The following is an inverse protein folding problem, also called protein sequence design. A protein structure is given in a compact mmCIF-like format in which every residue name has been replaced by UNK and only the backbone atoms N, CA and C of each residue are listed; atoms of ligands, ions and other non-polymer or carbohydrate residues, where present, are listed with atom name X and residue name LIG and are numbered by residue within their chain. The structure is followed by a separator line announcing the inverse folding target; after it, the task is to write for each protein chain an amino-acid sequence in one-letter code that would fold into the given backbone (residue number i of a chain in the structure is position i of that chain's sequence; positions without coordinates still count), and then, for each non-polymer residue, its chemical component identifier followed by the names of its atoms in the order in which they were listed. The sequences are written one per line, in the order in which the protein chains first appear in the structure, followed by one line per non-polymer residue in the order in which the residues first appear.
data_IF_705960046060
#
_entry.id   IF_705960046060
#
_cell.length_a   1.000
_cell.length_b   1.000
_cell.length_c   1.000
_cell.angle_alpha   90.00
_cell.angle_beta   90.00
_cell.angle_gamma   90.00
#
_symmetry.space_group_name_H-M   'P 1'
#
loop_
_entity.id
_entity.type
_entity.pdbx_description
1 polymer ?
#
# COMPACT_ATOMS: atom_id res chain seq x y z
N UNK A 1 -35.54 -18.89 -16.18
CA UNK A 1 -34.97 -19.28 -15.25
C UNK A 1 -33.61 -19.63 -14.97
N UNK A 2 -32.55 -18.85 -14.76
CA UNK A 2 -31.07 -18.91 -15.28
C UNK A 2 -30.81 -20.08 -13.83
N UNK A 3 -30.01 -20.96 -14.11
CA UNK A 3 -29.54 -22.18 -13.11
C UNK A 3 -28.15 -21.21 -13.17
N UNK A 4 -28.03 -20.86 -11.95
CA UNK A 4 -26.43 -20.80 -10.97
C UNK A 4 -25.83 -22.20 -10.95
N UNK A 5 -24.65 -22.21 -11.76
CA UNK A 5 -23.96 -23.26 -11.99
C UNK A 5 -22.79 -22.74 -10.72
N UNK A 6 -23.00 -22.94 -9.80
CA UNK A 6 -21.83 -22.95 -8.48
C UNK A 6 -20.92 -24.16 -8.30
N UNK A 7 -19.86 -23.51 -9.23
CA UNK A 7 -18.55 -24.80 -9.76
C UNK A 7 -18.11 -24.13 -7.98
N UNK A 8 -18.76 -25.28 -6.95
CA UNK A 8 -17.65 -25.61 -5.83
C UNK A 8 -16.45 -26.25 -6.25
N UNK A 9 -15.29 -25.66 -5.97
CA UNK A 9 -14.29 -26.15 -5.92
C UNK A 9 -14.05 -26.65 -4.43
N UNK A 10 -13.98 -28.07 -4.14
CA UNK A 10 -14.05 -28.52 -3.23
C UNK A 10 -12.09 -28.40 -3.42
N UNK A 11 -11.68 -27.20 -2.65
CA UNK A 11 -10.31 -27.33 -2.37
C UNK A 11 -10.28 -28.17 -1.02
N UNK A 12 -9.33 -29.37 -2.12
CA UNK A 12 -8.68 -29.92 -1.15
C UNK A 12 -7.53 -29.83 -0.47
N UNK A 13 -7.64 -29.88 0.56
CA UNK A 13 -6.69 -29.30 1.46
C UNK A 13 -5.31 -29.12 0.89
N UNK A 14 -4.84 -27.89 0.97
CA UNK A 14 -3.23 -27.71 0.40
C UNK A 14 -2.26 -28.57 0.52
N UNK A 15 -2.38 -29.54 0.43
CA UNK A 15 -0.79 -30.09 0.78
C UNK A 15 0.73 -29.31 0.71
N UNK A 16 1.44 -29.24 1.98
CA UNK A 16 2.42 -28.61 0.95
C UNK A 16 3.38 -28.94 -0.06
N UNK A 17 3.21 -28.01 -1.27
CA UNK A 17 4.17 -28.94 -2.40
C UNK A 17 5.81 -29.43 -2.15
N UNK A 18 6.39 -29.98 -3.27
CA UNK A 18 7.25 -31.13 -2.73
C UNK A 18 9.20 -29.96 -2.03
N UNK A 19 8.89 -28.75 -2.86
CA UNK A 19 9.86 -27.81 -2.29
C UNK A 19 10.00 -27.66 -1.49
N UNK A 20 8.76 -26.83 -0.44
CA UNK A 20 8.14 -26.50 0.95
C UNK A 20 8.62 -28.16 1.42
N UNK A 21 8.01 -28.86 1.32
CA UNK A 21 8.31 -29.83 2.34
C UNK A 21 10.29 -30.33 2.38
N UNK A 22 11.06 -30.23 1.01
CA UNK A 22 12.35 -30.01 1.43
C UNK A 22 12.53 -29.12 1.94
N UNK A 23 12.66 -27.78 1.46
CA UNK A 23 13.51 -26.59 2.23
C UNK A 23 12.75 -26.93 3.72
N UNK A 24 11.76 -27.56 4.24
CA UNK A 24 11.57 -27.78 5.76
C UNK A 24 12.36 -28.81 6.35
N UNK A 25 12.41 -29.63 5.79
CA UNK A 25 13.52 -30.72 6.32
C UNK A 25 15.22 -30.17 6.10
N UNK A 26 15.33 -29.69 4.92
CA UNK A 26 16.76 -29.16 5.36
C UNK A 26 17.50 -28.27 6.33
N UNK A 27 15.73 -27.34 6.66
CA UNK A 27 16.78 -26.21 7.72
C UNK A 27 16.19 -26.93 9.46
N UNK A 28 15.37 -28.31 9.22
CA UNK A 28 15.07 -28.64 10.77
C UNK A 28 15.81 -29.83 10.90
N UNK A 29 16.76 -30.70 10.23
CA UNK A 29 17.91 -31.78 10.13
C UNK A 29 18.69 -30.63 10.08
N UNK A 30 19.15 -30.18 9.60
CA UNK A 30 20.78 -29.03 9.27
C UNK A 30 21.65 -28.46 9.67
N UNK A 31 20.99 -27.98 10.69
CA UNK A 31 21.42 -26.03 11.69
C UNK A 31 22.35 -26.45 12.64
N UNK A 32 23.68 -27.09 11.72
CA UNK A 32 25.21 -26.77 12.73
C UNK A 32 25.36 -26.77 13.93
N UNK A 33 26.00 -27.72 14.52
CA UNK A 33 26.93 -27.78 15.80
C UNK A 33 26.51 -27.68 17.25
N UNK A 34 26.25 -29.20 17.41
CA UNK A 34 26.16 -30.17 18.87
C UNK A 34 25.67 -31.81 18.64
N UNK A 35 26.80 -32.37 18.88
CA UNK A 35 26.37 -33.93 19.09
C UNK A 35 25.39 -34.38 19.83
N UNK A 36 24.63 -34.88 18.89
CA UNK A 36 23.48 -35.76 19.67
C UNK A 36 22.70 -36.55 18.56
N UNK A 37 23.12 -38.25 18.23
CA UNK A 37 22.71 -39.04 17.85
C UNK A 37 21.20 -39.28 18.15
N UNK A 38 20.24 -39.10 17.88
CA UNK A 38 18.68 -39.54 17.71
C UNK A 38 18.17 -39.49 16.31
N UNK A 39 17.28 -40.21 16.24
CA UNK A 39 16.68 -40.66 14.91
C UNK A 39 15.97 -39.77 14.18
N UNK A 40 16.15 -39.46 13.06
CA UNK A 40 16.03 -38.34 11.90
C UNK A 40 14.26 -38.44 11.67
N UNK A 41 13.21 -37.31 12.92
CA UNK A 41 12.31 -36.86 12.66
C UNK A 41 12.56 -35.90 13.66
N UNK A 42 12.83 -34.56 12.67
CA UNK A 42 12.83 -33.48 13.27
C UNK A 42 11.27 -33.07 12.67
N UNK A 43 10.51 -33.57 13.84
CA UNK A 43 9.16 -32.84 13.62
C UNK A 43 8.93 -31.18 13.91
N UNK A 44 9.77 -30.25 14.00
CA UNK A 44 9.86 -28.92 14.56
C UNK A 44 10.91 -28.26 14.17
N UNK A 45 10.41 -27.08 12.99
CA UNK A 45 11.50 -25.81 13.03
C UNK A 45 11.85 -25.47 14.41
N UNK A 46 12.46 -24.57 14.80
CA UNK A 46 13.16 -24.05 15.85
C UNK A 46 13.19 -22.85 15.48
N UNK A 47 13.20 -21.39 16.32
CA UNK A 47 13.56 -20.11 15.59
C UNK A 47 14.86 -20.39 15.76
N UNK A 48 15.83 -20.76 15.85
CA UNK A 48 17.01 -20.51 15.39
C UNK A 48 17.24 -21.16 13.64
N UNK A 49 16.30 -22.17 13.86
CA UNK A 49 16.92 -22.67 12.43
C UNK A 49 15.48 -22.30 11.23
N UNK A 50 14.81 -21.38 11.57
CA UNK A 50 13.86 -20.39 11.02
C UNK A 50 14.71 -19.57 10.73
N UNK A 51 15.46 -18.56 11.66
CA UNK A 51 16.29 -17.36 11.49
C UNK A 51 17.13 -18.33 10.36
N UNK A 52 17.98 -19.83 10.48
CA UNK A 52 19.08 -20.07 9.29
C UNK A 52 18.31 -19.80 8.03
N UNK A 53 16.83 -20.23 7.94
CA UNK A 53 15.97 -19.86 6.84
C UNK A 53 15.95 -19.02 6.50
N UNK A 54 15.30 -17.88 7.28
CA UNK A 54 15.55 -16.48 6.72
C UNK A 54 16.48 -15.91 5.92
N UNK A 55 17.73 -16.35 6.41
CA UNK A 55 18.75 -15.36 6.15
C UNK A 55 19.67 -16.26 4.63
N UNK A 56 19.33 -17.91 4.82
CA UNK A 56 20.33 -18.68 4.11
C UNK A 56 19.58 -19.09 2.88
N UNK A 57 18.19 -18.91 2.77
CA UNK A 57 17.28 -19.55 1.86
C UNK A 57 16.66 -18.13 1.63
N UNK A 58 16.03 -17.25 2.05
CA UNK A 58 15.33 -16.28 1.49
C UNK A 58 16.44 -14.92 1.61
N UNK A 59 17.36 -14.63 1.96
CA UNK A 59 18.31 -13.41 1.66
C UNK A 59 18.08 -12.66 2.70
N UNK A 60 17.79 -12.65 4.36
CA UNK A 60 16.90 -12.04 5.08
C UNK A 60 18.50 -11.41 5.87
N UNK A 61 19.42 -10.85 5.40
CA UNK A 61 20.80 -10.76 6.08
C UNK A 61 20.25 -9.79 7.25
N UNK A 62 19.36 -8.91 7.50
CA UNK A 62 18.96 -8.24 8.57
C UNK A 62 17.99 -8.85 9.92
N UNK A 63 17.54 -9.92 9.55
CA UNK A 63 17.05 -11.06 10.46
C UNK A 63 18.13 -11.64 11.60
N UNK A 64 17.25 -11.26 13.20
CA UNK A 64 17.78 -11.56 13.95
C UNK A 64 16.95 -12.82 14.44
N UNK A 65 17.71 -13.57 15.67
CA UNK A 65 17.54 -14.52 15.75
C UNK A 65 15.80 -13.91 16.77
N UNK A 66 15.88 -12.83 17.86
CA UNK A 66 14.63 -12.52 17.99
C UNK A 66 13.47 -12.71 17.38
N UNK A 67 13.96 -12.04 15.74
CA UNK A 67 12.85 -11.63 14.80
C UNK A 67 12.25 -12.75 14.31
N UNK A 68 13.06 -14.14 14.41
CA UNK A 68 12.59 -15.52 14.00
C UNK A 68 11.67 -15.87 15.48
N UNK A 69 12.21 -15.77 16.47
CA UNK A 69 11.00 -16.07 18.13
C UNK A 69 10.03 -15.19 18.08
N UNK A 70 10.01 -14.07 17.40
CA UNK A 70 8.81 -13.08 17.01
C UNK A 70 7.53 -14.16 16.24
N UNK A 71 8.40 -14.27 15.42
CA UNK A 71 7.53 -14.91 13.80
C UNK A 71 7.13 -16.06 14.29
N UNK A 72 8.03 -17.20 15.33
CA UNK A 72 7.33 -18.41 15.28
C UNK A 72 6.14 -18.23 16.71
N UNK A 73 6.55 -17.15 17.38
CA UNK A 73 5.33 -16.85 18.59
C UNK A 73 4.18 -16.14 17.69
N UNK A 74 3.87 -15.54 17.09
CA UNK A 74 3.00 -14.78 16.23
C UNK A 74 2.46 -16.01 15.29
N UNK A 75 3.36 -17.03 14.52
CA UNK A 75 2.57 -18.09 14.03
C UNK A 75 1.86 -18.88 14.81
N UNK A 76 2.35 -19.33 15.81
CA UNK A 76 1.54 -20.18 16.76
C UNK A 76 0.29 -19.63 17.44
N UNK A 77 0.63 -18.60 17.82
CA UNK A 77 -1.16 -17.90 18.28
C UNK A 77 -1.84 -17.75 17.55
N UNK A 78 -1.65 -17.39 16.28
CA UNK A 78 -2.81 -17.04 15.39
C UNK A 78 -3.20 -18.76 15.02
N UNK A 79 -2.32 -19.56 14.61
CA UNK A 79 -2.64 -20.92 14.27
C UNK A 79 -3.53 -21.73 15.57
N UNK A 80 -2.61 -21.51 17.04
CA UNK A 80 -3.30 -22.79 17.84
C UNK A 80 -3.75 -21.74 19.16
N UNK A 81 -4.85 -21.33 19.18
CA UNK A 81 -5.60 -21.06 20.06
C UNK A 81 -5.39 -20.78 21.95
N UNK A 82 -4.77 -22.47 21.72
CA UNK A 82 -4.43 -22.82 23.28
C UNK A 82 -3.42 -23.49 23.52
N UNK A 83 -2.86 -23.90 22.92
CA UNK A 83 -1.47 -24.65 23.05
C UNK A 83 -0.26 -24.14 22.79
N UNK A 84 -0.05 -22.81 22.53
CA UNK A 84 1.15 -22.22 22.43
C UNK A 84 2.46 -22.02 23.37
N UNK A 85 1.66 -22.04 24.32
CA UNK A 85 3.00 -22.22 26.12
C UNK A 85 3.35 -23.52 26.08
N UNK A 86 3.40 -24.39 25.06
CA UNK A 86 4.12 -25.58 25.25
C UNK A 86 5.03 -25.88 23.78
N UNK A 87 4.06 -25.19 22.85
CA UNK A 87 5.50 -25.43 21.51
C UNK A 87 6.42 -24.30 21.40
N UNK A 88 7.78 -24.66 20.60
CA UNK A 88 8.99 -23.64 20.54
C UNK A 88 9.38 -23.54 19.50
N UNK A 89 8.32 -24.22 18.38
CA UNK A 89 8.61 -24.65 17.12
C UNK A 89 7.48 -24.80 16.13
N UNK A 90 7.88 -24.38 14.80
CA UNK A 90 7.01 -24.88 13.54
C UNK A 90 7.02 -25.90 12.76
N UNK A 91 5.64 -26.84 13.29
CA UNK A 91 5.64 -28.05 12.03
C UNK A 91 5.44 -27.68 10.79
N UNK A 92 6.04 -28.26 9.60
CA UNK A 92 5.93 -28.66 8.31
C UNK A 92 4.00 -27.44 8.23
N UNK A 93 3.24 -28.10 8.52
CA UNK A 93 1.92 -27.17 8.47
C UNK A 93 2.04 -26.00 8.71
N UNK A 94 2.57 -25.91 10.20
CA UNK A 94 2.77 -24.08 10.17
C UNK A 94 3.31 -23.32 9.69
N UNK A 95 4.70 -24.06 9.25
CA UNK A 95 5.95 -23.54 8.30
C UNK A 95 5.26 -23.28 6.67
N UNK A 96 4.28 -24.16 6.36
CA UNK A 96 3.60 -23.46 4.95
C UNK A 96 2.23 -22.69 5.47
N UNK A 97 1.80 -22.63 6.28
CA UNK A 97 1.16 -21.15 6.65
C UNK A 97 1.63 -20.23 6.76
N UNK A 98 2.98 -19.89 7.59
CA UNK A 98 3.63 -19.01 7.99
C UNK A 98 4.23 -18.33 5.94
N UNK A 99 4.56 -18.93 5.37
CA UNK A 99 5.15 -18.38 4.03
C UNK A 99 3.70 -17.57 3.37
N UNK A 100 2.60 -17.62 3.70
CA UNK A 100 1.16 -17.09 3.25
C UNK A 100 0.56 -15.90 4.38
N UNK A 101 1.47 -15.19 5.50
CA UNK A 101 1.31 -14.41 5.71
C UNK A 101 2.10 -13.18 5.36
N UNK A 102 1.39 -12.43 4.99
CA UNK A 102 1.65 -11.38 3.81
C UNK A 102 2.08 -10.16 5.07
N UNK A 103 2.31 -10.09 6.09
CA UNK A 103 2.67 -9.36 7.08
C UNK A 103 4.13 -9.50 7.85
N UNK A 104 3.78 -11.34 7.89
CA UNK A 104 5.38 -11.98 8.85
C UNK A 104 6.66 -12.19 7.19
N UNK A 105 5.80 -12.89 6.22
CA UNK A 105 6.80 -13.50 4.73
C UNK A 105 6.52 -12.45 3.84
N UNK A 106 5.98 -11.07 4.09
CA UNK A 106 5.57 -10.22 2.77
C UNK A 106 6.79 -10.22 1.87
N UNK A 107 6.46 -10.35 0.51
CA UNK A 107 7.68 -9.79 -0.58
C UNK A 107 8.60 -8.57 -0.52
N UNK A 108 7.58 -7.62 0.03
CA UNK A 108 7.81 -6.14 0.15
C UNK A 108 7.82 -6.08 2.11
N UNK A 109 8.71 -5.59 2.15
CA UNK A 109 8.68 -4.95 4.08
C UNK A 109 7.81 -3.63 3.88
N UNK A 110 6.53 -3.94 4.70
CA UNK A 110 5.43 -2.14 5.03
C UNK A 110 6.82 -0.92 5.12
N UNK A 111 7.62 -1.09 5.11
CA UNK A 111 8.86 0.06 5.85
C UNK A 111 9.58 0.43 4.92
N UNK A 112 9.53 2.21 4.83
CA UNK A 112 10.32 2.81 4.06
C UNK A 112 11.82 1.85 3.83
N UNK A 113 11.95 1.75 2.91
CA UNK A 113 13.54 1.27 2.46
C UNK A 113 14.11 1.80 1.61
N UNK A 114 13.82 2.45 0.63
CA UNK A 114 14.02 3.42 -0.48
C UNK A 114 15.13 4.68 0.46
N UNK A 115 15.73 5.00 -0.17
CA UNK A 115 16.51 6.53 0.24
C UNK A 115 15.64 7.25 0.45
N UNK A 116 15.43 8.05 1.19
CA UNK A 116 14.09 9.33 0.77
C UNK A 116 15.00 10.29 0.94
N UNK A 117 16.54 10.68 0.98
CA UNK A 117 17.18 12.07 1.05
C UNK A 117 17.37 12.64 -0.59
N UNK A 118 17.23 11.78 -1.27
CA UNK A 118 17.54 11.73 -2.53
C UNK A 118 16.61 13.60 -3.45
N UNK A 119 16.88 13.92 -4.64
CA UNK A 119 15.56 14.71 -5.02
C UNK A 119 14.41 14.39 -5.38
N UNK A 120 13.33 15.47 -5.53
CA UNK A 120 12.09 14.49 -5.82
C UNK A 120 11.74 14.15 -7.10
N UNK A 121 12.24 14.65 -8.27
CA UNK A 121 12.45 14.09 -9.28
C UNK A 121 13.04 12.29 -9.51
N UNK A 122 13.72 11.91 -8.76
CA UNK A 122 13.72 10.78 -8.77
C UNK A 122 13.02 9.14 -7.53
N UNK A 123 12.21 9.91 -7.97
CA UNK A 123 10.87 8.99 -7.34
C UNK A 123 9.53 8.60 -8.23
N UNK A 124 8.89 7.34 -8.54
CA UNK A 124 8.07 7.45 -8.47
C UNK A 124 6.83 8.16 -7.80
N UNK A 125 5.89 8.81 -7.98
CA UNK A 125 5.06 9.47 -7.06
C UNK A 125 3.66 9.40 -7.63
N UNK A 126 2.83 9.10 -6.19
CA UNK A 126 1.32 8.45 -7.32
C UNK A 126 0.49 8.94 -7.14
N UNK A 127 0.18 9.56 -8.26
CA UNK A 127 -0.98 10.47 -8.19
C UNK A 127 -2.34 10.44 -8.72
N UNK A 128 -3.09 11.34 -8.22
CA UNK A 128 -4.70 11.16 -8.84
C UNK A 128 -4.97 12.20 -9.54
N UNK A 129 -5.42 12.07 -11.15
CA UNK A 129 -6.29 12.89 -12.06
C UNK A 129 -7.68 13.02 -11.57
N UNK A 130 -8.39 14.27 -11.48
CA UNK A 130 -9.17 14.96 -11.40
C UNK A 130 -9.87 14.16 -9.83
N UNK A 131 -9.28 14.51 -8.95
CA UNK A 131 -9.84 13.47 -7.75
C UNK A 131 -11.08 13.65 -7.05
N UNK A 132 -11.39 14.64 -7.30
CA UNK A 132 -12.90 15.16 -7.25
C UNK A 132 -13.93 14.86 -7.92
N UNK A 133 -13.70 13.89 -8.81
CA UNK A 133 -14.64 13.58 -9.82
C UNK A 133 -15.39 12.06 -8.78
N UNK A 134 -16.43 11.76 -8.88
CA UNK A 134 -16.99 10.43 -8.52
C UNK A 134 -17.45 9.41 -9.09
N UNK A 135 -17.07 9.85 -10.29
CA UNK A 135 -17.15 8.63 -11.92
C UNK A 135 -16.53 9.53 -12.71
N UNK A 136 -17.16 9.50 -14.14
CA UNK A 136 -16.76 9.84 -15.48
C UNK A 136 -16.61 11.26 -15.68
N UNK A 137 -15.54 11.51 -16.64
CA UNK A 137 -15.18 12.60 -16.98
C UNK A 137 -16.28 13.59 -17.63
N UNK A 138 -17.23 13.00 -18.25
CA UNK A 138 -18.67 14.29 -18.56
C UNK A 138 -19.41 14.45 -17.55
N UNK A 139 -20.07 13.27 -16.84
CA UNK A 139 -21.22 13.25 -16.01
C UNK A 139 -21.71 13.42 -14.64
N UNK A 140 -20.14 13.05 -14.43
CA UNK A 140 -20.39 12.62 -12.88
C UNK A 140 -20.17 14.16 -12.21
N UNK A 141 -20.60 13.80 -10.81
CA UNK A 141 -20.91 14.72 -9.52
C UNK A 141 -19.32 14.86 -8.58
N UNK A 142 -18.89 15.93 -8.42
CA UNK A 142 -18.04 16.52 -7.59
C UNK A 142 -18.07 16.21 -6.60
N UNK A 143 -16.99 15.83 -5.72
CA UNK A 143 -17.05 15.37 -4.08
C UNK A 143 -15.46 15.23 -3.25
N UNK A 144 -15.76 15.69 -2.26
CA UNK A 144 -14.21 15.48 -1.72
C UNK A 144 -13.93 14.11 -1.09
N UNK A 145 -15.31 13.26 -1.13
CA UNK A 145 -14.90 11.96 -0.67
C UNK A 145 -14.11 10.81 -1.50
N UNK A 146 -14.17 10.90 -3.01
CA UNK A 146 -12.63 10.20 -3.51
C UNK A 146 -11.62 10.93 -3.55
N UNK A 147 -11.63 12.48 -3.16
CA UNK A 147 -9.93 12.65 -2.88
C UNK A 147 -9.52 12.37 -1.35
N UNK A 148 -10.52 11.84 -0.14
CA UNK A 148 -10.36 11.57 0.81
C UNK A 148 -9.52 9.64 0.72
N UNK A 149 -10.89 9.02 0.23
CA UNK A 149 -10.32 7.71 0.08
C UNK A 149 -9.01 7.73 -1.06
N UNK A 150 -8.35 8.61 -2.03
CA UNK A 150 -6.94 8.60 -2.78
C UNK A 150 -6.50 8.72 -1.91
N UNK A 151 -6.32 9.78 -0.56
CA UNK A 151 -4.93 9.80 0.13
C UNK A 151 -5.05 8.76 1.09
N UNK A 152 -6.05 7.87 1.49
CA UNK A 152 -5.82 6.74 2.65
C UNK A 152 -5.45 5.30 1.60
N UNK A 153 -5.67 5.67 0.50
CA UNK A 153 -5.06 4.76 -0.63
C UNK A 153 -3.32 4.95 -0.59
N UNK A 154 -2.72 5.75 -0.10
CA UNK A 154 -1.56 6.30 -0.20
C UNK A 154 -1.34 7.12 -1.56
N UNK A 155 -2.33 8.06 -2.28
CA UNK A 155 -2.14 9.02 -3.22
C UNK A 155 -1.27 10.52 -2.70
N UNK A 156 -0.19 10.64 -2.96
CA UNK A 156 0.92 11.66 -2.71
C UNK A 156 0.24 13.28 -3.49
N UNK A 157 -0.39 13.26 -5.18
CA UNK A 157 0.02 14.32 -5.70
C UNK A 157 -2.29 14.12 -5.83
N UNK A 158 -3.04 15.31 -5.61
CA UNK A 158 -4.28 15.26 -5.91
C UNK A 158 -4.29 16.30 -7.20
N UNK A 159 -5.08 16.28 -7.90
CA UNK A 159 -5.44 17.32 -9.23
C UNK A 159 -6.82 17.91 -8.54
N UNK A 160 -6.59 19.49 -8.58
CA UNK A 160 -8.47 20.15 -8.46
C UNK A 160 -8.44 21.70 -9.10
N UNK A 161 -9.08 21.21 -10.00
CA UNK A 161 -9.96 22.25 -11.19
C UNK A 161 -10.74 23.75 -10.35
N UNK A 162 -10.08 24.70 -10.42
CA UNK A 162 -10.91 25.66 -9.36
C UNK A 162 -11.29 26.81 -10.59
N UNK A 163 -12.93 27.01 -10.35
CA UNK A 163 -13.48 27.90 -10.93
C UNK A 163 -14.01 29.11 -10.09
N UNK A 164 -13.96 29.99 -10.56
CA UNK A 164 -15.28 31.16 -9.93
C UNK A 164 -16.39 30.75 -9.71
N UNK A 165 -17.37 30.58 -8.60
CA UNK A 165 -18.43 30.09 -8.52
C UNK A 165 -19.35 31.85 -9.26
N UNK A 166 -20.67 31.65 -9.58
CA UNK A 166 -21.61 32.21 -10.05
C UNK A 166 -21.48 33.75 -9.76
N UNK A 167 -21.37 33.89 -8.77
CA UNK A 167 -21.18 35.24 -8.15
C UNK A 167 -19.74 36.44 -8.44
N UNK A 168 -19.08 35.23 -8.56
CA UNK A 168 -17.49 35.85 -8.53
C UNK A 168 -16.89 36.04 -6.92
N UNK A 169 -17.33 35.68 -6.11
CA UNK A 169 -16.80 36.13 -4.82
C UNK A 169 -16.21 35.10 -3.93
N UNK A 170 -16.51 33.59 -4.85
CA UNK A 170 -16.16 32.59 -3.85
C UNK A 170 -15.08 31.71 -5.00
N UNK A 171 -14.74 30.18 -4.78
CA UNK A 171 -14.10 29.55 -5.46
C UNK A 171 -14.72 27.46 -5.62
N UNK A 172 -15.12 27.22 -6.64
CA UNK A 172 -15.42 25.79 -6.57
C UNK A 172 -14.62 24.85 -7.55
N UNK A 173 -15.13 23.91 -7.02
CA UNK A 173 -14.18 22.81 -7.82
C UNK A 173 -14.94 21.91 -8.84
N UNK A 174 -14.87 22.50 -9.76
CA UNK A 174 -15.83 21.88 -10.47
C UNK A 174 -15.03 21.10 -12.10
N UNK A 175 -15.01 20.16 -12.70
CA UNK A 175 -14.54 19.46 -14.12
C UNK A 175 -15.54 20.75 -15.49
N UNK A 176 -14.74 20.91 -16.50
CA UNK A 176 -14.57 21.88 -17.13
C UNK A 176 -15.99 22.22 -17.51
N UNK A 177 -16.60 23.05 -18.02
CA UNK A 177 -17.95 23.66 -17.82
C UNK A 177 -18.67 23.00 -19.67
N UNK A 178 -19.38 22.23 -19.61
CA UNK A 178 -20.02 21.79 -20.60
C UNK A 178 -21.36 22.05 -20.84
N UNK A 179 -21.99 23.25 -19.77
CA UNK A 179 -23.12 23.54 -20.00
C UNK A 179 -23.88 24.30 -20.86
N UNK A 180 -23.84 24.80 -21.74
CA UNK A 180 -23.84 25.66 -22.59
C UNK A 180 -24.48 26.76 -22.24
N UNK A 181 -23.51 27.68 -22.36
CA UNK A 181 -23.60 29.48 -22.02
C UNK A 181 -24.36 30.04 -23.02
N UNK A 182 -25.59 30.48 -22.98
CA UNK A 182 -26.85 31.41 -23.52
C UNK A 182 -26.08 32.73 -24.42
N UNK A 183 -24.91 32.98 -23.92
CA UNK A 183 -24.30 34.24 -24.33
C UNK A 183 -23.05 34.42 -24.76
N UNK A 184 -22.86 34.66 -26.44
CA UNK A 184 -21.14 34.48 -26.86
C UNK A 184 -20.57 35.40 -26.30
N UNK A 185 -20.89 36.56 -25.92
CA UNK A 185 -20.63 38.40 -26.02
C UNK A 185 -19.56 38.02 -24.75
N UNK A 186 -19.74 37.27 -23.77
CA UNK A 186 -19.15 37.79 -22.46
C UNK A 186 -18.03 36.26 -22.63
N UNK A 187 -17.46 35.83 -23.36
CA UNK A 187 -16.10 35.36 -23.01
C UNK A 187 -14.73 35.59 -22.91
N UNK A 188 -14.76 36.66 -21.90
CA UNK A 188 -13.56 36.16 -20.99
C UNK A 188 -13.03 35.03 -20.43
N UNK A 189 -12.64 34.32 -21.54
CA UNK A 189 -11.96 32.58 -21.49
C UNK A 189 -11.69 32.60 -19.93
N UNK A 190 -12.78 32.20 -18.77
CA UNK A 190 -12.01 32.16 -17.53
C UNK A 190 -11.06 30.64 -17.99
N UNK A 191 -10.03 30.50 -18.09
CA UNK A 191 -8.88 29.47 -18.04
C UNK A 191 -8.90 29.35 -16.44
N UNK A 192 -9.39 28.00 -16.25
CA UNK A 192 -9.14 27.16 -14.81
C UNK A 192 -7.97 27.18 -14.33
N UNK A 193 -7.93 27.60 -12.97
CA UNK A 193 -6.64 27.33 -12.16
C UNK A 193 -6.71 26.09 -11.65
N UNK A 194 -5.34 25.37 -11.90
CA UNK A 194 -4.93 24.32 -11.24
C UNK A 194 -4.31 24.21 -10.10
N UNK A 195 -4.48 23.20 -9.25
CA UNK A 195 -3.87 22.88 -8.02
C UNK A 195 -3.17 21.16 -7.85
N UNK A 196 -1.89 20.86 -7.96
CA UNK A 196 -1.81 20.07 -7.18
C UNK A 196 -0.65 20.07 -6.30
N UNK A 197 -1.81 19.11 -5.09
CA UNK A 197 -1.20 19.02 -3.63
C UNK A 197 -0.71 18.04 -3.90
N UNK A 198 0.79 18.13 -2.89
CA UNK A 198 1.74 16.81 -2.25
C UNK A 198 2.04 16.82 -0.91
N UNK A 199 0.91 15.94 -0.87
CA UNK A 199 0.79 15.27 0.70
C UNK A 199 1.97 14.75 1.01
N UNK A 200 2.51 14.43 2.43
CA UNK A 200 2.88 13.90 3.15
C UNK A 200 4.77 13.08 2.90
N UNK A 201 5.27 14.61 2.58
CA UNK A 201 6.38 14.86 2.64
C UNK A 201 6.49 15.43 3.49
N UNK A 202 8.00 15.53 4.09
CA UNK A 202 8.33 17.06 4.74
C UNK A 202 8.21 18.44 3.85
N UNK A 203 7.63 18.24 2.91
CA UNK A 203 7.68 19.14 2.11
C UNK A 203 6.01 19.54 1.75
N UNK A 204 5.69 20.49 2.62
CA UNK A 204 4.47 21.20 2.30
C UNK A 204 4.37 22.25 1.35
N UNK A 205 4.35 21.37 -0.30
CA UNK A 205 4.80 22.64 -1.36
C UNK A 205 3.42 22.32 -2.01
N UNK A 206 2.68 23.61 -2.14
CA UNK A 206 1.39 23.88 -2.72
C UNK A 206 1.89 24.12 -4.08
N UNK A 207 1.88 23.37 -5.48
CA UNK A 207 1.85 24.17 -6.93
C UNK A 207 0.56 24.52 -7.38
N UNK A 208 0.73 25.86 -7.25
CA UNK A 208 -0.77 26.68 -7.97
C UNK A 208 -0.29 26.96 -8.89
N UNK A 209 -0.81 26.67 -10.71
CA UNK A 209 -0.65 26.49 -12.19
C UNK A 209 -1.72 27.60 -12.19
N UNK A 210 -1.54 28.94 -12.52
CA UNK A 210 -2.86 29.30 -13.54
C UNK A 210 -3.02 29.39 -15.12
N UNK A 211 -3.58 28.93 -15.50
CA UNK A 211 -3.98 28.54 -16.69
C UNK A 211 -4.07 29.25 -18.04
N UNK A 212 -3.25 30.58 -17.90
CA UNK A 212 -3.30 31.72 -18.55
C UNK A 212 -1.92 31.22 -19.74
N UNK A 213 -2.22 30.38 -21.07
CA UNK A 213 -1.62 30.39 -21.98
C UNK A 213 -0.86 31.32 -22.57
N UNK A 214 -0.71 32.51 -21.54
CA UNK A 214 0.08 33.96 -22.43
C UNK A 214 0.41 34.71 -21.37
N UNK A 215 1.74 34.83 -21.10
CA UNK A 215 2.34 35.48 -19.99
C UNK A 215 1.81 35.65 -19.08
N UNK A 216 3.43 35.35 -18.25
CA UNK A 216 3.12 35.32 -16.84
C UNK A 216 3.30 34.50 -15.35
N UNK A 217 4.50 33.42 -15.40
CA UNK A 217 4.35 32.35 -14.21
C UNK A 217 4.53 32.79 -12.98
N UNK A 218 3.79 33.90 -12.81
CA UNK A 218 3.76 34.77 -10.91
C UNK A 218 3.19 33.06 -10.20
N UNK A 219 4.80 32.64 -9.46
CA UNK A 219 4.19 31.84 -8.32
C UNK A 219 3.83 32.21 -7.19
N UNK A 220 2.30 32.28 -7.12
CA UNK A 220 1.60 33.02 -5.75
C UNK A 220 1.56 31.54 -5.02
N UNK A 221 1.96 31.46 -3.90
CA UNK A 221 1.84 30.92 -2.76
C UNK A 221 0.45 31.08 -2.10
N UNK A 222 -0.41 30.25 -2.77
CA UNK A 222 -1.54 30.37 -1.74
C UNK A 222 -1.71 28.90 -0.73
N UNK A 223 -1.27 29.39 0.04
CA UNK A 223 -1.43 28.89 1.42
C UNK A 223 -2.98 28.24 2.13
N UNK A 224 -3.47 27.32 1.44
CA UNK A 224 -4.70 27.02 2.05
C UNK A 224 -4.14 26.44 3.64
N UNK A 225 -4.51 26.47 5.56
CA UNK A 225 -4.18 26.35 6.18
C UNK A 225 -5.32 24.95 6.26
N UNK A 226 -5.31 23.73 5.45
CA UNK A 226 -6.21 22.86 6.09
C UNK A 226 -5.73 22.61 7.38
N UNK A 227 -5.83 22.56 8.25
CA UNK A 227 -5.72 22.15 9.70
C UNK A 227 -7.16 20.51 9.41
N UNK A 228 -7.27 19.67 8.89
CA UNK A 228 -8.70 18.89 8.66
C UNK A 228 -7.98 17.72 8.67
N UNK A 229 -7.13 16.75 8.33
CA UNK A 229 -6.08 15.62 8.31
C UNK A 229 -5.37 15.18 9.53
N UNK A 230 -5.08 15.87 10.61
CA UNK A 230 -4.76 15.05 11.84
C UNK A 230 -5.89 14.82 12.94
N UNK A 231 -6.35 13.73 12.87
CA UNK A 231 -7.21 13.03 13.57
C UNK A 231 -7.17 11.65 14.18
#
# INVERSE_FOLDING_TARGET
MFMFFNRKFKINEVEPPVDVKEAFVRYSEGGGGGGGGGDGDSTHLSPYQLHQFLVEFQGEERCTVSDAERIVEQVLHRRHHFTHYARRGLTLDDFFHYLFFDDLNGPIKSQVHHDMTAPLPHYFIYTGHNSYLTGNQLSSDCSDVPIIKALQRGVRVIELDLWPDSTKDDIEVIHGRYELIPNPSLLRRQSPSYVFMCCGCAINTFCVYDGDYGNDMSKRNIIYNWNLFYG
#
